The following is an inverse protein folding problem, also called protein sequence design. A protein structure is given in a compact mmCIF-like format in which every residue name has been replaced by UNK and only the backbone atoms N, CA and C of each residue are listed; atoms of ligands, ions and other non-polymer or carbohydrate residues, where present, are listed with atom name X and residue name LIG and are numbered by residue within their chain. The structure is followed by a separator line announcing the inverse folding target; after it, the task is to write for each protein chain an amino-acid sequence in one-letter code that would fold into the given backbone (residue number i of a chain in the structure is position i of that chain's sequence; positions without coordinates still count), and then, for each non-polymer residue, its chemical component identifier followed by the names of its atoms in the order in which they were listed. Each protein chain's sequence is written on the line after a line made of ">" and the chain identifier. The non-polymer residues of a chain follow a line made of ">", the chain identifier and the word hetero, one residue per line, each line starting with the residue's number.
data_IF_901398536094
#
_entry.id   IF_901398536094
#
_cell.length_a   1.000
_cell.length_b   1.000
_cell.length_c   1.000
_cell.angle_alpha   90.00
_cell.angle_beta   90.00
_cell.angle_gamma   90.00
#
_symmetry.space_group_name_H-M   'P 1'
#
loop_
_entity.id
_entity.type
_entity.pdbx_description
1 polymer ?
#
# COMPACT_ATOMS: atom_id res chain seq x y z
N UNK A 1 19.35 -8.83 1.72
CA UNK A 1 18.56 -7.73 1.24
C UNK A 1 17.25 -8.75 0.53
N UNK A 2 17.65 -9.33 -0.42
CA UNK A 2 17.23 -10.18 -1.64
C UNK A 2 15.91 -10.85 -0.46
N UNK A 3 16.16 -11.88 0.21
CA UNK A 3 15.05 -12.00 0.99
C UNK A 3 14.14 -10.87 1.86
N UNK A 4 14.40 -9.63 1.96
CA UNK A 4 13.27 -8.78 2.85
C UNK A 4 12.92 -8.27 1.36
N UNK A 5 13.39 -8.18 -0.03
CA UNK A 5 13.02 -7.62 -1.13
C UNK A 5 11.69 -8.23 -1.43
N UNK A 6 12.03 -9.71 -1.19
CA UNK A 6 11.40 -10.82 -1.67
C UNK A 6 9.48 -10.91 -0.85
N UNK A 7 9.53 -10.22 0.02
CA UNK A 7 8.82 -10.54 1.20
C UNK A 7 7.94 -9.22 0.90
N UNK A 8 8.55 -7.95 0.74
CA UNK A 8 8.19 -6.64 0.13
C UNK A 8 7.08 -6.96 -0.94
N UNK A 9 7.83 -7.67 -2.03
CA UNK A 9 7.43 -8.06 -3.59
C UNK A 9 5.78 -8.74 -2.84
N UNK A 10 5.90 -9.41 -1.91
CA UNK A 10 5.05 -10.32 -2.02
C UNK A 10 3.63 -9.44 -1.40
N UNK A 11 3.75 -8.87 -0.28
CA UNK A 11 3.03 -7.95 0.52
C UNK A 11 2.88 -7.23 -0.70
N UNK A 12 3.16 -6.55 -1.28
CA UNK A 12 2.75 -5.53 -2.34
C UNK A 12 1.50 -6.20 -3.43
N UNK A 13 1.69 -7.77 -3.57
CA UNK A 13 1.01 -8.14 -4.51
C UNK A 13 -0.43 -8.29 -3.98
N UNK A 14 -0.65 -8.81 -2.92
CA UNK A 14 -1.70 -8.71 -1.99
C UNK A 14 -2.44 -7.81 -1.55
N UNK A 15 -1.41 -6.51 -0.90
CA UNK A 15 -2.30 -5.02 -1.01
C UNK A 15 -3.13 -4.46 -2.14
N UNK A 16 -2.58 -5.29 -3.25
CA UNK A 16 -3.35 -5.06 -4.43
C UNK A 16 -4.70 -5.59 -4.91
N UNK A 17 -4.32 -6.88 -4.59
CA UNK A 17 -5.49 -7.70 -4.63
C UNK A 17 -6.52 -7.00 -3.50
N UNK A 18 -6.33 -7.11 -2.18
CA UNK A 18 -7.36 -6.81 -1.32
C UNK A 18 -7.67 -5.00 -1.99
N UNK A 19 -6.93 -4.44 -2.25
CA UNK A 19 -7.46 -3.03 -2.59
C UNK A 19 -8.67 -3.14 -3.77
N UNK A 20 -8.56 -4.40 -4.50
CA UNK A 20 -9.98 -4.60 -5.44
C UNK A 20 -11.27 -5.16 -5.17
N UNK A 21 -11.22 -5.60 -3.68
CA UNK A 21 -12.19 -5.95 -2.76
C UNK A 21 -12.98 -4.95 -2.38
N UNK A 22 -12.64 -4.15 -1.73
CA UNK A 22 -12.73 -2.75 -1.62
C UNK A 22 -14.40 -2.11 -1.80
N UNK A 23 -14.90 -2.09 -1.68
CA UNK A 23 -15.95 -1.00 -1.91
C UNK A 23 -16.28 0.41 -2.80
N UNK A 24 -16.15 0.71 -4.03
CA UNK A 24 -15.97 1.64 -4.53
C UNK A 24 -14.19 1.56 -4.90
N UNK A 25 -13.26 0.06 -5.06
CA UNK A 25 -12.48 0.45 -5.27
C UNK A 25 -11.28 0.95 -6.77
N UNK A 26 -11.84 1.54 -7.17
CA UNK A 26 -11.52 2.34 -8.50
C UNK A 26 -10.16 3.14 -7.55
N UNK A 27 -10.79 4.41 -6.25
CA UNK A 27 -9.39 4.89 -6.37
C UNK A 27 -8.79 4.05 -4.98
N UNK A 28 -8.69 2.74 -4.59
CA UNK A 28 -7.54 1.82 -3.70
C UNK A 28 -6.61 1.28 -5.20
N UNK A 29 -7.75 0.82 -5.64
CA UNK A 29 -6.28 -0.14 -6.58
C UNK A 29 -5.59 1.02 -7.68
N UNK A 30 -5.61 2.57 -7.58
CA UNK A 30 -4.82 3.37 -8.32
C UNK A 30 -3.92 3.68 -7.54
N UNK A 31 -3.89 3.69 -5.85
CA UNK A 31 -3.05 3.39 -5.30
C UNK A 31 -2.43 3.02 -4.94
N UNK A 32 -2.85 1.38 -5.10
CA UNK A 32 -2.02 0.55 -4.99
C UNK A 32 -1.26 0.46 -5.90
N UNK A 33 -1.61 0.18 -7.29
CA UNK A 33 -0.77 0.71 -8.49
C UNK A 33 0.97 1.51 -7.98
N UNK A 34 0.63 2.73 -7.45
CA UNK A 34 1.73 3.17 -6.77
C UNK A 34 2.80 3.00 -5.40
N UNK A 35 2.21 1.62 -4.96
CA UNK A 35 2.99 1.18 -4.30
C UNK A 35 3.69 -0.23 -4.59
N UNK A 36 5.13 0.39 -4.21
CA UNK A 36 6.30 0.05 -5.29
C UNK A 36 7.24 -0.62 -3.37
N UNK A 37 7.40 -2.43 -3.50
CA UNK A 37 8.20 -2.61 -2.97
C UNK A 37 10.33 -2.32 -2.94
N UNK A 38 10.83 -1.84 -2.11
CA UNK A 38 12.11 -1.42 -2.37
C UNK A 38 13.09 -1.91 -1.34
N UNK A 39 14.35 -2.64 -2.62
CA UNK A 39 15.44 -3.11 -1.88
C UNK A 39 16.30 -2.67 -1.01
N UNK A 40 15.60 -2.57 0.87
CA UNK A 40 16.02 -2.41 1.79
C UNK A 40 16.77 -3.65 2.29
N UNK A 41 17.28 -3.53 3.91
CA UNK A 41 17.80 -4.43 4.44
C UNK A 41 16.39 -5.22 5.37
N UNK A 42 14.93 -4.24 5.69
CA UNK A 42 14.22 -4.31 6.31
C UNK A 42 12.92 -4.44 4.68
N UNK A 43 11.71 -5.40 4.81
CA UNK A 43 10.59 -5.24 4.09
C UNK A 43 9.95 -4.28 4.37
N UNK A 44 10.15 -3.92 3.11
CA UNK A 44 9.84 -2.14 3.01
C UNK A 44 9.22 -1.84 1.53
N UNK A 45 7.55 -1.51 2.10
CA UNK A 45 7.14 -0.65 0.75
C UNK A 45 6.82 0.61 0.98
N UNK A 46 7.16 1.74 -0.42
CA UNK A 46 7.10 2.55 -0.31
C UNK A 46 6.01 3.05 -1.49
N UNK A 47 4.74 4.10 -0.78
CA UNK A 47 3.98 5.16 -1.43
C UNK A 47 4.95 5.82 -2.93
N UNK A 48 4.45 5.65 -4.06
CA UNK A 48 5.32 6.57 -5.08
C UNK A 48 4.17 8.06 -4.58
N UNK A 49 4.29 8.83 -3.53
CA UNK A 49 3.29 9.37 -2.77
C UNK A 49 3.37 11.19 -4.06
N UNK A 50 4.03 11.43 -4.98
CA UNK A 50 4.47 12.70 -5.75
C UNK A 50 4.01 12.06 -6.93
N UNK A 51 3.82 10.70 -7.31
CA UNK A 51 3.34 10.76 -8.75
C UNK A 51 1.64 10.61 -9.35
N UNK A 52 1.17 11.10 -9.87
CA UNK A 52 0.35 12.15 -10.35
C UNK A 52 -1.09 10.28 -10.08
N UNK A 53 -2.31 11.01 -9.74
CA UNK A 53 -3.22 10.07 -9.14
C UNK A 53 -4.25 10.18 -11.00
N UNK A 54 -3.90 9.16 -11.18
CA UNK A 54 -5.17 8.96 -12.76
C UNK A 54 -6.65 8.69 -12.20
N UNK A 55 -7.46 9.61 -12.48
CA UNK A 55 -8.86 9.89 -12.01
C UNK A 55 -9.52 9.69 -13.67
N UNK A 56 -10.57 8.79 -13.92
CA UNK A 56 -10.86 8.65 -15.17
C UNK A 56 -12.42 9.80 -15.39
N UNK A 57 -13.01 10.01 -13.74
CA UNK A 57 -14.18 11.46 -14.26
C UNK A 57 -13.38 12.63 -13.72
N UNK A 58 -12.10 13.09 -13.17
CA UNK A 58 -11.55 14.11 -12.67
C UNK A 58 -10.24 14.12 -13.30
N UNK A 59 -9.73 14.30 -14.56
CA UNK A 59 -8.60 13.99 -14.98
C UNK A 59 -7.91 15.23 -14.69
N UNK A 60 -6.32 15.39 -13.97
CA UNK A 60 -5.25 16.36 -13.93
C UNK A 60 -4.82 17.23 -15.00
N UNK A 61 -5.37 17.10 -16.34
CA UNK A 61 -4.71 17.57 -17.17
C UNK A 61 -5.88 19.02 -17.32
N UNK A 62 -6.33 19.63 -16.32
CA UNK A 62 -7.30 20.77 -16.14
C UNK A 62 -7.07 21.31 -15.19
N UNK A 63 -5.94 20.98 -13.99
CA UNK A 63 -5.92 21.17 -12.94
C UNK A 63 -4.35 21.69 -13.12
N UNK A 64 -4.37 22.97 -12.13
CA UNK A 64 -3.74 24.24 -12.10
C UNK A 64 -2.15 22.95 -10.81
N UNK A 65 -2.83 22.62 -10.04
CA UNK A 65 -2.32 21.60 -9.11
C UNK A 65 -2.50 19.92 -9.17
N UNK A 66 -1.82 19.34 -10.02
CA UNK A 66 -2.11 18.04 -10.03
C UNK A 66 -2.47 17.20 -8.93
N UNK A 67 -3.71 16.40 -8.72
CA UNK A 67 -3.91 15.46 -7.68
C UNK A 67 -3.14 14.36 -7.61
N UNK A 68 -2.01 13.85 -6.65
CA UNK A 68 -1.21 13.04 -6.45
C UNK A 68 -1.82 12.06 -5.32
N UNK A 69 -0.89 10.74 -5.45
CA UNK A 69 -1.21 9.24 -4.97
C UNK A 69 -1.47 9.49 -3.87
N UNK A 70 -0.67 10.68 -2.87
CA UNK A 70 -0.04 10.70 -1.59
C UNK A 70 -1.66 11.18 -0.81
N UNK A 71 -2.30 12.24 -1.77
CA UNK A 71 -3.66 12.97 -1.38
C UNK A 71 -4.18 12.34 -1.46
N UNK A 72 -4.09 11.16 -1.80
CA UNK A 72 -5.64 10.12 -2.46
C UNK A 72 -5.32 9.14 -1.44
N UNK A 73 -4.20 8.54 -1.09
CA UNK A 73 -4.14 7.50 -0.39
C UNK A 73 -4.80 7.13 1.00
N UNK A 74 -4.85 8.23 2.14
CA UNK A 74 -5.44 8.35 3.20
C UNK A 74 -6.69 8.08 3.00
N UNK A 75 -7.49 8.57 2.45
CA UNK A 75 -8.87 8.77 1.92
C UNK A 75 -9.51 7.72 1.46
N UNK A 76 -8.56 6.95 0.29
CA UNK A 76 -8.82 5.73 -0.16
C UNK A 76 -8.88 4.22 1.16
N UNK A 77 -8.17 5.04 1.89
CA UNK A 77 -7.32 3.79 2.93
C UNK A 77 -7.90 3.85 4.41
N UNK A 78 -8.63 4.94 4.78
CA UNK A 78 -9.12 4.88 5.68
C UNK A 78 -11.22 5.69 5.42
N UNK A 79 -11.18 5.79 4.78
CA UNK A 79 -12.60 7.16 4.22
C UNK A 79 -12.11 8.28 5.07
N UNK A 80 -13.41 8.95 4.71
CA UNK A 80 -13.80 10.12 5.42
C UNK A 80 -15.40 10.71 5.06
N UNK A 81 -15.69 11.70 4.76
CA UNK A 81 -17.27 11.79 4.91
C UNK A 81 -17.70 12.74 5.88
N UNK A 82 -16.78 13.35 7.04
CA UNK A 82 -17.33 14.47 8.05
C UNK A 82 -17.46 15.88 6.96
N UNK A 83 -16.66 16.25 6.30
CA UNK A 83 -16.29 17.44 5.27
C UNK A 83 -16.67 17.11 3.91
N UNK A 84 -17.76 18.09 3.66
CA UNK A 84 -18.13 18.01 2.26
C UNK A 84 -16.85 17.59 1.02
N UNK A 85 -16.17 18.15 1.12
CA UNK A 85 -14.89 17.75 0.67
C UNK A 85 -13.85 16.20 0.25
N UNK A 86 -14.41 15.20 1.68
CA UNK A 86 -14.08 13.98 1.84
C UNK A 86 -15.43 13.09 1.58
N UNK A 87 -16.30 13.45 0.88
CA UNK A 87 -17.59 12.65 0.81
C UNK A 87 -17.18 11.76 -0.13
N UNK A 88 -16.34 12.43 -0.99
CA UNK A 88 -15.93 11.35 -2.42
C UNK A 88 -15.20 10.10 -1.68
N UNK A 89 -15.00 9.63 -0.55
CA UNK A 89 -14.18 8.65 0.27
C UNK A 89 -15.54 7.48 0.91
N UNK A 90 -15.19 6.18 0.88
CA UNK A 90 -16.43 5.32 1.75
C UNK A 90 -16.03 6.22 3.38
N UNK A 91 -17.17 5.92 4.37
CA UNK A 91 -17.32 6.10 5.76
C UNK A 91 -16.07 6.02 6.53
N UNK A 92 -15.75 6.59 7.17
CA UNK A 92 -14.20 6.34 7.78
C UNK A 92 -14.71 5.34 8.82
N UNK A 93 -13.61 4.15 8.89
CA UNK A 93 -13.45 3.20 9.97
C UNK A 93 -12.39 3.16 11.08
N UNK A 94 -12.19 4.70 11.70
CA UNK A 94 -11.03 4.30 12.47
C UNK A 94 -9.36 4.11 11.81
N UNK A 95 -8.76 3.24 13.03
CA UNK A 95 -7.70 2.90 12.49
C UNK A 95 -7.32 1.46 11.86
N UNK A 96 -8.77 1.23 11.59
CA UNK A 96 -8.78 -0.45 10.90
C UNK A 96 -8.17 -0.38 9.42
N UNK A 97 -8.54 0.48 8.61
CA UNK A 97 -8.24 0.85 7.28
C UNK A 97 -8.87 0.09 6.46
N UNK A 98 -8.59 -0.11 5.28
CA UNK A 98 -9.42 -0.46 4.15
C UNK A 98 -8.87 -1.82 3.35
N UNK A 99 -7.68 -1.61 2.90
CA UNK A 99 -6.50 -2.68 2.26
C UNK A 99 -4.94 -2.46 2.13
N UNK A 100 -4.61 -1.11 2.85
CA UNK A 100 -2.97 -1.55 3.36
C UNK A 100 -2.93 -2.22 4.75
N UNK A 101 -3.35 -1.32 5.83
CA UNK A 101 -3.25 -1.62 7.03
C UNK A 101 -3.77 -2.57 7.60
N UNK A 102 -5.04 -3.40 7.09
CA UNK A 102 -5.50 -4.40 7.19
C UNK A 102 -4.70 -5.78 6.54
N UNK A 103 -3.89 -5.53 5.38
CA UNK A 103 -3.33 -6.37 4.83
C UNK A 103 -2.07 -6.73 5.32
N UNK A 104 -1.03 -5.81 5.93
CA UNK A 104 0.04 -5.83 7.02
C UNK A 104 -0.26 -6.61 8.09
N UNK A 105 -1.65 -6.04 8.88
CA UNK A 105 -1.68 -6.69 10.03
C UNK A 105 -1.77 -8.28 9.76
N UNK A 106 -2.49 -8.49 9.06
CA UNK A 106 -3.02 -9.65 9.25
C UNK A 106 -1.77 -10.77 9.01
N UNK A 107 -1.19 -10.26 8.11
CA UNK A 107 0.45 -10.61 7.91
C UNK A 107 1.81 -10.25 8.41
N UNK A 108 1.36 -9.93 9.65
CA UNK A 108 2.82 -9.16 10.06
C UNK A 108 3.49 -10.27 10.94
N UNK A 109 2.35 -11.09 11.64
CA UNK A 109 3.56 -12.65 12.01
C UNK A 109 4.02 -13.55 10.88
N UNK A 110 3.86 -13.83 9.77
CA UNK A 110 4.41 -13.89 8.93
C UNK A 110 5.39 -14.06 8.01
N UNK A 111 5.21 -12.25 8.13
CA UNK A 111 6.81 -11.35 7.56
C UNK A 111 7.74 -11.56 8.69
N UNK A 112 7.16 -11.56 9.67
CA UNK A 112 8.46 -11.72 10.58
C UNK A 112 9.43 -13.03 10.13
N UNK A 113 8.75 -14.34 10.23
CA UNK A 113 8.83 -15.34 10.61
C UNK A 113 9.78 -15.81 9.23
N UNK A 114 9.40 -15.56 7.92
CA UNK A 114 9.49 -15.52 6.94
C UNK A 114 10.91 -14.43 6.80
N UNK A 115 11.03 -13.60 7.49
CA UNK A 115 12.33 -12.72 7.36
C UNK A 115 13.15 -13.30 8.17
N UNK A 116 12.70 -13.56 9.56
CA UNK A 116 14.19 -14.44 10.30
C UNK A 116 14.65 -15.90 9.56
N UNK A 117 13.76 -16.71 9.10
CA UNK A 117 14.35 -18.32 8.34
C UNK A 117 14.84 -17.09 7.40
N UNK A 118 14.55 -16.60 6.58
CA UNK A 118 15.21 -16.17 5.33
C UNK A 118 16.93 -15.99 5.67
N UNK A 119 17.01 -15.14 7.06
CA UNK A 119 18.46 -14.75 7.61
C UNK A 119 18.69 -15.88 7.81
N UNK A 120 18.53 -17.09 8.86
CA UNK A 120 19.33 -17.78 9.31
C UNK A 120 19.75 -18.53 8.00
N UNK A 121 18.53 -19.11 7.09
CA UNK A 121 19.61 -19.75 5.86
C UNK A 121 20.48 -19.21 4.93
N UNK A 122 20.73 -17.66 5.26
CA UNK A 122 21.53 -16.95 4.53
C UNK A 122 23.21 -17.00 5.55
N UNK A 123 23.10 -17.22 6.85
CA UNK A 123 23.64 -17.09 8.04
C UNK A 123 24.44 -18.84 7.49
N UNK A 124 23.35 -19.87 7.56
CA UNK A 124 24.18 -21.21 7.56
C UNK A 124 24.75 -21.78 5.65
N UNK A 125 24.10 -20.83 4.85
CA UNK A 125 24.62 -20.87 3.52
C UNK A 125 26.49 -20.23 3.21
N UNK A 126 27.03 -19.45 4.73
CA UNK A 126 27.81 -18.49 4.67
C UNK A 126 28.64 -18.92 5.58
N UNK A 127 28.32 -20.43 5.87
CA UNK A 127 29.22 -21.26 7.65
C UNK A 127 29.41 -19.72 8.63
N UNK A 128 28.58 -19.22 8.67
CA UNK A 128 28.30 -19.03 10.35
C UNK A 128 27.87 -19.36 11.04
#
# INVERSE_FOLDING_TARGET
>A
RKVAYQIAQNLQKEVRIEAGTVSRSSQAIQVAKGLRATNDRIPTIKLRSGEAFISKSRPNRTRRKPVTRGDVFFGAEFGGGTKKSTKQFLRHRGQSGYFFWPTVRKRKNEIAKEYLEGMDRVVKQLGL
#
